data_IF_178674969456
#
_entry.id   IF_178674969456
#
_cell.length_a   1.000
_cell.length_b   1.000
_cell.length_c   1.000
_cell.angle_alpha   90.00
_cell.angle_beta   90.00
_cell.angle_gamma   90.00
#
_symmetry.space_group_name_H-M   'P 1'
#
loop_
_entity.id
_entity.type
_entity.pdbx_description
1 polymer ?
#
# COMPACT_ATOMS: atom_id res chain seq x y z
N UNK A 1 -10.14 4.15 -32.50
CA UNK A 1 -10.43 5.12 -31.58
C UNK A 1 -9.59 5.02 -30.35
N UNK A 2 -8.48 5.72 -30.23
CA UNK A 2 -7.49 5.30 -28.60
C UNK A 2 -8.60 5.63 -27.46
N UNK A 3 -8.84 4.49 -26.90
CA UNK A 3 -9.27 5.23 -25.47
C UNK A 3 -8.38 5.59 -24.58
N UNK A 4 -8.65 7.07 -24.64
CA UNK A 4 -8.08 7.78 -23.61
C UNK A 4 -8.67 6.96 -22.26
N UNK A 5 -7.75 6.25 -21.66
CA UNK A 5 -7.72 6.33 -19.83
C UNK A 5 -8.08 7.35 -19.55
N UNK A 6 -8.84 7.98 -19.16
CA UNK A 6 -9.23 9.20 -18.14
C UNK A 6 -8.92 8.45 -16.69
N UNK A 7 -7.53 8.65 -16.49
CA UNK A 7 -6.91 8.32 -15.38
C UNK A 7 -7.42 10.02 -14.47
N UNK A 8 -8.99 9.58 -13.58
CA UNK A 8 -8.95 10.42 -12.88
C UNK A 8 -8.07 10.12 -11.68
N UNK A 9 -7.42 11.28 -11.35
CA UNK A 9 -6.43 11.68 -9.78
C UNK A 9 -7.37 11.87 -8.97
N UNK A 10 -7.48 10.40 -8.26
CA UNK A 10 -8.52 10.57 -7.27
C UNK A 10 -8.18 10.65 -5.98
N UNK A 11 -8.01 11.20 -5.01
CA UNK A 11 -7.56 11.40 -3.78
C UNK A 11 -8.32 10.77 -2.73
N UNK A 12 -8.00 9.70 -2.41
CA UNK A 12 -8.40 8.40 -1.97
C UNK A 12 -7.99 8.94 0.07
N UNK A 13 -8.95 9.66 0.83
CA UNK A 13 -8.22 9.86 2.37
C UNK A 13 -8.22 8.69 2.73
N UNK A 14 -7.42 8.17 3.96
CA UNK A 14 -7.40 7.14 4.74
C UNK A 14 -6.46 7.38 5.91
N UNK A 15 -6.43 6.75 7.11
CA UNK A 15 -5.69 6.26 7.73
C UNK A 15 -5.94 4.86 8.45
N UNK A 16 -4.20 5.12 9.06
CA UNK A 16 -3.95 3.19 9.35
C UNK A 16 -2.91 3.52 10.56
N UNK A 17 -3.02 1.94 10.86
CA UNK A 17 -1.40 1.60 11.97
C UNK A 17 -0.59 0.82 11.74
N UNK A 18 0.81 0.73 11.44
CA UNK A 18 1.79 0.57 11.45
C UNK A 18 2.56 -0.25 12.90
N UNK A 19 2.38 -1.44 12.60
CA UNK A 19 3.35 -1.91 13.59
C UNK A 19 4.65 -2.66 12.90
N UNK A 20 6.04 -1.93 14.04
CA UNK A 20 7.23 -2.18 13.04
C UNK A 20 8.05 -3.96 13.91
N UNK A 21 8.14 -4.39 13.60
CA UNK A 21 8.58 -5.94 13.81
C UNK A 21 10.02 -6.29 13.56
N UNK A 22 10.71 -5.72 15.37
CA UNK A 22 12.35 -5.85 14.68
C UNK A 22 12.65 -7.21 14.55
N UNK A 23 13.87 -7.49 13.56
CA UNK A 23 14.40 -8.82 13.19
C UNK A 23 15.36 -8.18 12.88
N UNK A 24 15.80 -7.73 12.22
CA UNK A 24 17.64 -7.54 11.80
C UNK A 24 18.12 -5.78 11.11
N UNK A 25 19.23 -5.86 11.67
CA UNK A 25 20.02 -4.67 10.98
C UNK A 25 19.56 -4.42 9.76
N UNK A 26 19.07 -5.83 8.40
CA UNK A 26 18.95 -5.36 7.04
C UNK A 26 17.63 -5.40 6.67
N UNK A 27 16.98 -6.30 7.54
CA UNK A 27 15.74 -6.64 7.28
C UNK A 27 14.53 -6.16 8.08
N UNK A 28 13.88 -5.64 7.91
CA UNK A 28 12.32 -5.23 9.16
C UNK A 28 10.92 -5.70 8.49
N UNK A 29 10.58 -6.45 9.73
CA UNK A 29 9.02 -7.06 9.12
C UNK A 29 8.12 -6.04 9.63
N UNK A 30 6.77 -6.29 9.08
CA UNK A 30 5.65 -5.30 9.34
C UNK A 30 4.35 -5.69 9.10
N UNK A 31 3.08 -4.94 9.91
CA UNK A 31 2.06 -5.13 9.64
C UNK A 31 1.37 -3.92 9.43
N UNK A 32 0.82 -3.48 8.99
CA UNK A 32 -0.50 -2.72 8.72
C UNK A 32 -1.79 -2.96 8.23
N UNK A 33 -2.47 -2.00 8.80
CA UNK A 33 -3.79 -1.76 8.99
C UNK A 33 -4.70 -0.79 8.90
N UNK A 34 -5.53 -0.28 8.16
CA UNK A 34 -6.06 0.59 7.64
C UNK A 34 -7.39 1.18 6.77
N UNK A 35 -7.96 1.50 6.83
CA UNK A 35 -9.32 2.31 6.02
C UNK A 35 -8.94 3.29 5.21
N UNK A 36 -9.61 3.40 3.94
CA UNK A 36 -9.51 4.82 3.25
C UNK A 36 -10.93 4.57 2.47
N UNK A 37 -10.67 6.12 1.72
CA UNK A 37 -12.42 6.15 1.07
C UNK A 37 -12.03 5.66 -0.59
N UNK A 38 -12.48 4.84 -0.90
CA UNK A 38 -12.08 5.09 -2.34
C UNK A 38 -13.65 5.53 -3.38
N UNK A 39 -13.05 5.24 -4.48
CA UNK A 39 -13.60 6.27 -5.77
C UNK A 39 -14.94 6.30 -5.88
N UNK A 40 -15.80 5.06 -4.88
CA UNK A 40 -17.55 4.72 -4.95
C UNK A 40 -17.89 5.77 -3.50
N UNK A 41 -16.93 6.78 -3.30
CA UNK A 41 -17.28 6.64 -1.46
C UNK A 41 -17.55 5.60 -0.43
N UNK A 42 -17.42 4.54 -0.93
CA UNK A 42 -17.25 3.55 -0.02
C UNK A 42 -16.14 3.66 1.07
N UNK A 43 -16.31 2.79 2.34
CA UNK A 43 -15.18 2.50 2.89
C UNK A 43 -14.18 1.61 2.97
N UNK A 44 -13.07 1.65 1.81
CA UNK A 44 -12.61 -0.15 1.62
C UNK A 44 -11.39 -0.23 2.81
N UNK A 45 -11.07 -1.33 3.38
CA UNK A 45 -10.51 -2.00 4.22
C UNK A 45 -9.12 -2.52 3.40
N UNK A 46 -7.72 -2.01 4.53
CA UNK A 46 -6.49 -2.41 4.07
C UNK A 46 -5.78 -3.25 5.02
N UNK A 47 -5.19 -4.50 4.90
CA UNK A 47 -4.37 -5.31 6.02
C UNK A 47 -3.38 -5.90 5.60
N UNK A 48 -2.08 -5.86 5.44
CA UNK A 48 -1.08 -6.31 4.97
C UNK A 48 0.17 -6.79 6.18
N UNK A 49 0.94 -8.03 5.50
CA UNK A 49 2.45 -8.03 6.53
C UNK A 49 3.61 -7.90 5.18
N UNK A 50 4.50 -7.43 5.71
CA UNK A 50 6.04 -7.31 4.69
C UNK A 50 6.57 -7.07 5.24
N UNK A 51 7.99 -7.38 3.97
CA UNK A 51 9.47 -7.64 4.59
C UNK A 51 10.05 -6.26 3.82
N UNK A 52 10.88 -4.74 4.33
CA UNK A 52 11.80 -4.02 4.31
C UNK A 52 12.73 -4.12 4.54
N UNK A 53 14.11 -4.64 3.13
CA UNK A 53 15.53 -4.63 3.15
C UNK A 53 16.10 -3.25 3.18
N UNK A 54 16.86 -3.27 3.90
CA UNK A 54 17.47 -1.56 3.60
C UNK A 54 18.69 -1.37 2.55
N UNK A 55 18.26 -0.93 1.50
CA UNK A 55 18.75 -0.52 0.18
C UNK A 55 20.15 0.20 0.30
N UNK A 56 19.85 1.52 0.93
CA UNK A 56 20.97 2.63 1.69
C UNK A 56 19.93 2.56 2.57
N UNK A 57 21.31 4.12 3.39
CA UNK A 57 20.18 4.48 5.08
C UNK A 57 19.30 5.30 5.15
N UNK A 58 17.98 5.50 3.53
CA UNK A 58 17.28 6.17 3.62
C UNK A 58 16.06 5.30 2.83
N UNK A 59 16.57 4.65 1.70
CA UNK A 59 16.04 3.63 0.46
C UNK A 59 15.30 2.72 1.38
N UNK A 60 14.43 2.05 1.72
CA UNK A 60 13.96 0.40 1.92
C UNK A 60 13.16 -0.15 0.69
N UNK A 61 13.22 -1.57 -0.02
CA UNK A 61 12.89 -1.82 -0.95
C UNK A 61 12.15 -3.27 -0.39
N UNK A 62 11.14 -3.89 -0.98
CA UNK A 62 10.50 -4.92 -0.02
C UNK A 62 9.43 -5.59 -0.69
N UNK A 63 8.53 -6.26 -0.05
CA UNK A 63 7.39 -6.88 -0.58
C UNK A 63 6.61 -6.82 0.26
N UNK A 64 5.40 -6.97 -0.10
CA UNK A 64 3.83 -7.32 1.57
C UNK A 64 2.66 -7.86 0.87
N UNK A 65 2.27 -8.79 1.41
CA UNK A 65 1.24 -9.56 0.82
C UNK A 65 0.00 -8.64 1.71
N UNK A 66 -0.88 -8.19 0.76
CA UNK A 66 -1.99 -7.48 1.39
C UNK A 66 -2.94 -7.69 0.98
N UNK A 67 -3.72 -7.87 2.09
CA UNK A 67 -5.44 -8.32 1.96
C UNK A 67 -6.32 -6.78 1.64
N UNK A 68 -7.29 -6.58 0.50
CA UNK A 68 -7.84 -5.60 0.45
C UNK A 68 -9.31 -6.29 0.60
N UNK A 69 -10.17 -4.90 0.87
CA UNK A 69 -11.47 -5.26 0.53
C UNK A 69 -12.08 -3.67 0.48
N UNK A 70 -12.39 -3.62 -1.35
CA UNK A 70 -13.60 -2.23 -1.32
C UNK A 70 -14.59 -2.38 -2.30
N UNK A 71 -15.33 -2.61 -2.26
CA UNK A 71 -16.45 -2.48 -2.98
C UNK A 71 -16.29 -1.83 -4.57
N UNK A 72 -15.22 -0.81 -4.39
CA UNK A 72 -14.87 -0.35 -6.29
C UNK A 72 -14.18 -1.05 -6.79
N UNK A 73 -13.20 -1.49 -6.00
CA UNK A 73 -12.01 -2.50 -6.86
C UNK A 73 -12.20 -4.17 -6.93
N UNK A 74 -12.90 -4.58 -6.07
CA UNK A 74 -13.06 -5.82 -5.85
C UNK A 74 -14.60 -6.17 -6.07
N UNK A 75 -15.70 -4.86 -5.94
CA UNK A 75 -16.68 -5.47 -5.67
C UNK A 75 -17.34 -6.52 -4.28
N UNK A 76 -16.15 -5.27 -3.47
CA UNK A 76 -16.50 -6.31 -2.00
C UNK A 76 -15.83 -7.72 -1.57
N UNK A 77 -15.40 -8.22 -2.56
CA UNK A 77 -14.52 -9.51 -2.61
C UNK A 77 -12.96 -9.17 -1.91
N UNK A 78 -13.31 -9.30 -0.88
CA UNK A 78 -11.59 -9.54 -0.03
C UNK A 78 -10.45 -10.49 -1.23
N UNK A 79 -9.61 -9.70 -1.63
CA UNK A 79 -8.46 -10.01 -2.29
C UNK A 79 -7.28 -10.26 -1.39
N UNK A 80 -6.09 -11.17 -2.23
CA UNK A 80 -5.04 -11.10 -1.47
C UNK A 80 -3.99 -11.32 -2.88
N UNK A 81 -2.86 -9.79 -2.32
CA UNK A 81 -2.08 -9.37 -3.52
C UNK A 81 -0.65 -9.36 -2.63
N UNK A 82 0.21 -9.85 -3.98
CA UNK A 82 1.82 -9.47 -3.18
C UNK A 82 2.18 -8.58 -4.23
N UNK A 83 2.32 -7.32 -3.12
CA UNK A 83 2.74 -6.29 -3.59
C UNK A 83 3.83 -5.23 -3.62
N UNK A 84 4.67 -4.78 -4.40
CA UNK A 84 6.28 -4.41 -4.62
C UNK A 84 6.09 -3.21 -3.38
N UNK A 85 6.88 -3.01 -2.78
CA UNK A 85 6.79 -2.05 -1.74
C UNK A 85 8.15 -1.03 -1.66
N UNK A 86 7.93 0.22 -1.52
CA UNK A 86 9.46 1.00 -1.37
C UNK A 86 8.90 1.90 -0.25
N UNK A 87 10.14 2.48 0.71
CA UNK A 87 9.82 3.24 1.32
C UNK A 87 11.18 3.73 2.05
N UNK A 88 11.17 5.57 1.89
CA UNK A 88 11.89 6.34 2.16
C UNK A 88 11.66 6.96 3.70
N UNK A 89 12.99 7.03 4.22
CA UNK A 89 12.89 7.09 5.62
C UNK A 89 13.74 8.54 6.28
N UNK A 90 12.82 9.67 6.97
CA UNK A 90 13.34 10.80 7.03
C UNK A 90 12.82 10.87 8.79
N UNK A 91 13.65 10.49 9.67
CA UNK A 91 13.67 10.45 10.86
C UNK A 91 12.51 9.52 11.68
N UNK A 92 11.87 10.69 11.77
CA UNK A 92 10.33 10.28 12.67
C UNK A 92 9.31 9.91 11.57
N UNK A 93 9.04 10.40 10.06
CA UNK A 93 8.59 10.35 9.09
C UNK A 93 8.73 9.22 8.05
N UNK A 94 8.23 8.35 7.72
CA UNK A 94 8.43 7.15 6.29
C UNK A 94 7.14 7.52 4.95
N UNK A 95 8.30 7.86 4.16
CA UNK A 95 6.75 7.79 3.14
C UNK A 95 7.20 6.56 2.01
N UNK A 96 5.86 6.28 1.72
CA UNK A 96 5.23 4.99 1.34
C UNK A 96 5.01 4.41 -0.43
N UNK A 97 5.39 3.67 -0.92
CA UNK A 97 5.01 3.64 -1.92
C UNK A 97 5.09 2.23 -2.34
N UNK A 98 3.73 1.98 -3.40
CA UNK A 98 3.42 0.61 -3.24
C UNK A 98 2.82 0.51 -4.80
N UNK A 99 3.07 -0.45 -5.93
CA UNK A 99 2.23 -0.32 -7.25
C UNK A 99 1.91 -1.78 -7.40
N UNK A 100 0.49 -1.47 -7.16
CA UNK A 100 -0.29 -2.50 -7.38
C UNK A 100 -0.48 -2.76 -9.12
N UNK A 101 0.03 -4.06 -9.30
CA UNK A 101 0.07 -4.11 -10.76
C UNK A 101 -1.56 -4.52 -11.57
N UNK A 102 -1.90 -4.26 -12.44
CA UNK A 102 -2.95 -4.76 -13.76
C UNK A 102 -2.99 -6.46 -13.44
N UNK A 103 -3.85 -6.75 -12.58
CA UNK A 103 -4.13 -8.65 -12.81
C UNK A 103 -6.01 -8.91 -12.96
N UNK A 104 -5.98 -9.32 -13.73
CA UNK A 104 -7.18 -10.00 -14.65
C UNK A 104 -8.40 -9.86 -13.53
N UNK A 105 -7.56 -10.73 -12.79
CA UNK A 105 -8.48 -11.80 -12.00
C UNK A 105 -8.94 -10.77 -10.32
N UNK A 106 -8.42 -10.20 -10.54
CA UNK A 106 -7.92 -9.05 -8.84
C UNK A 106 -8.24 -7.77 -9.29
N UNK A 107 -7.61 -7.25 -10.11
CA UNK A 107 -8.32 -5.51 -10.20
C UNK A 107 -7.80 -5.12 -12.02
N UNK A 108 -9.00 -4.61 -12.20
CA UNK A 108 -8.84 -3.95 -13.97
C UNK A 108 -8.01 -2.98 -14.01
N UNK A 109 -7.54 -2.24 -13.39
CA UNK A 109 -6.30 -1.27 -13.39
C UNK A 109 -5.28 -1.26 -12.66
N UNK A 110 -4.35 -0.61 -12.97
CA UNK A 110 -2.82 -0.86 -12.07
C UNK A 110 -2.95 0.70 -11.74
N UNK A 111 -2.91 0.48 -10.05
CA UNK A 111 -2.88 1.64 -9.44
C UNK A 111 -1.65 2.14 -8.71
N UNK A 112 -0.95 3.15 -7.93
CA UNK A 112 -0.06 3.55 -7.18
C UNK A 112 -0.59 4.05 -5.76
N UNK A 113 -0.46 3.44 -4.77
CA UNK A 113 -0.57 3.59 -3.83
C UNK A 113 0.73 4.82 -2.70
N UNK A 114 0.27 5.87 -2.37
CA UNK A 114 1.18 6.44 -1.64
C UNK A 114 0.86 6.82 -0.03
N UNK A 115 1.55 6.55 0.79
CA UNK A 115 1.11 7.04 2.53
C UNK A 115 2.67 8.10 3.16
N UNK A 116 2.08 8.27 4.33
CA UNK A 116 3.16 8.91 5.10
C UNK A 116 2.70 7.77 6.50
N UNK A 117 3.70 7.24 6.79
CA UNK A 117 4.33 6.90 8.39
C UNK A 117 4.41 7.72 9.13
N UNK A 118 3.88 8.41 10.36
CA UNK A 118 4.36 8.99 11.34
C UNK A 118 5.13 8.29 12.78
N UNK A 119 5.63 7.63 12.97
CA UNK A 119 6.31 6.84 14.01
C UNK A 119 6.05 7.81 15.63
N UNK A 120 5.20 7.08 15.99
CA UNK A 120 5.08 7.42 17.65
C UNK A 120 6.55 7.01 17.94
N UNK A 121 6.79 7.82 19.33
CA UNK A 121 8.42 7.10 19.94
C UNK A 121 7.99 6.62 21.19
#
# INVERSE_FOLDING_TARGET
MPCELKVDNEINPGLGLRYRVPHSERLQWFLDVGAYRDSGRNTALVAGAGGLWHATDRLRLGAALALFDSDTYNRGKTALAPVPVAAYELDRVMLNFVYLPKVREVNEVATLGFWATWWLR
#
